data_IF_456468427414
#
_entry.id   IF_456468427414
#
_cell.length_a   1.000
_cell.length_b   1.000
_cell.length_c   1.000
_cell.angle_alpha   90.00
_cell.angle_beta   90.00
_cell.angle_gamma   90.00
#
_symmetry.space_group_name_H-M   'P 1'
#
loop_
_entity.id
_entity.type
_entity.pdbx_description
1 polymer ?
#
# COMPACT_ATOMS: atom_id res chain seq x y z
N UNK A 1 11.36 1.81 19.40
CA UNK A 1 12.05 2.86 19.12
C UNK A 1 11.03 4.03 19.34
N UNK A 2 10.04 4.27 18.95
CA UNK A 2 9.06 5.57 19.00
C UNK A 2 9.14 5.43 20.58
N UNK A 3 8.70 4.84 21.89
CA UNK A 3 8.81 4.81 22.95
C UNK A 3 10.29 5.51 23.39
N UNK A 4 11.19 5.16 22.59
CA UNK A 4 12.60 5.50 23.42
C UNK A 4 12.77 7.44 22.74
N UNK A 5 12.39 7.62 21.61
CA UNK A 5 12.37 9.09 21.28
C UNK A 5 11.46 10.02 21.86
N UNK A 6 10.58 9.24 22.27
CA UNK A 6 9.46 9.89 23.18
C UNK A 6 9.75 9.89 24.69
N UNK A 7 10.80 9.50 25.20
CA UNK A 7 11.11 9.67 26.87
C UNK A 7 12.16 10.68 26.87
N UNK A 8 12.95 10.35 25.96
CA UNK A 8 14.77 10.66 25.59
C UNK A 8 15.10 12.11 24.64
N UNK A 9 14.07 12.48 24.38
CA UNK A 9 13.64 13.51 23.27
C UNK A 9 14.78 14.42 24.19
N UNK A 10 14.70 15.08 25.16
CA UNK A 10 14.98 16.59 26.14
C UNK A 10 16.70 16.44 26.01
N UNK A 11 17.07 15.26 25.81
CA UNK A 11 18.81 14.65 25.80
C UNK A 11 19.38 14.60 24.67
N UNK A 12 18.62 13.49 23.80
CA UNK A 12 19.40 13.12 22.09
C UNK A 12 18.42 13.93 21.14
N UNK A 13 17.35 14.83 21.69
CA UNK A 13 17.00 15.76 20.19
C UNK A 13 17.80 17.07 19.68
N UNK A 14 18.19 17.31 20.51
CA UNK A 14 19.43 18.45 19.68
C UNK A 14 20.72 17.81 19.46
N UNK A 15 21.01 16.80 19.08
CA UNK A 15 22.51 15.78 18.65
C UNK A 15 21.75 15.33 17.38
N UNK A 16 20.42 14.85 17.15
CA UNK A 16 19.63 14.26 16.32
C UNK A 16 19.48 14.96 15.26
N UNK A 17 19.01 16.33 15.42
CA UNK A 17 18.53 17.58 14.85
C UNK A 17 19.92 18.63 14.18
N UNK A 18 20.84 18.43 14.90
CA UNK A 18 22.23 18.98 14.63
C UNK A 18 23.00 17.95 13.36
N UNK A 19 22.72 16.80 13.58
CA UNK A 19 23.21 15.62 12.59
C UNK A 19 22.21 15.28 11.87
N UNK A 20 20.83 15.75 11.36
CA UNK A 20 19.72 15.59 10.08
C UNK A 20 20.15 17.08 9.20
N UNK A 21 20.65 18.35 10.03
CA UNK A 21 21.24 19.43 9.61
C UNK A 21 22.12 19.17 9.12
N UNK A 22 23.12 18.66 9.41
CA UNK A 22 24.39 18.69 8.92
C UNK A 22 24.17 17.36 7.15
N UNK A 23 23.83 16.34 7.86
CA UNK A 23 23.51 15.51 6.34
C UNK A 23 22.95 16.19 4.85
N UNK A 24 21.81 17.05 5.42
CA UNK A 24 21.30 17.54 4.40
C UNK A 24 22.34 18.97 3.63
N UNK A 25 23.29 19.33 4.67
CA UNK A 25 23.74 20.31 4.17
C UNK A 25 25.40 19.53 3.01
N UNK A 26 25.45 18.63 3.85
CA UNK A 26 26.77 18.09 3.31
C UNK A 26 26.69 16.93 1.81
N UNK A 27 25.15 16.69 2.28
CA UNK A 27 24.95 15.32 1.57
C UNK A 27 25.51 14.17 1.52
N UNK A 28 26.19 13.92 2.27
CA UNK A 28 26.72 12.65 3.02
C UNK A 28 26.16 12.34 4.29
N UNK A 29 25.56 10.93 4.21
CA UNK A 29 25.12 10.37 5.10
C UNK A 29 26.21 9.10 5.89
N UNK A 30 26.90 9.85 7.42
CA UNK A 30 27.45 9.27 8.17
C UNK A 30 27.25 8.01 7.95
N UNK A 31 28.29 6.96 7.94
CA UNK A 31 28.42 5.64 7.87
C UNK A 31 28.20 4.78 8.92
N UNK A 32 27.93 5.59 9.82
CA UNK A 32 27.56 5.01 11.36
C UNK A 32 26.06 4.56 11.45
N UNK A 33 25.57 6.08 10.72
CA UNK A 33 23.78 5.55 10.58
C UNK A 33 23.89 4.49 10.04
N UNK A 34 24.86 3.66 8.79
CA UNK A 34 24.17 2.32 8.35
C UNK A 34 24.65 1.27 9.25
N UNK A 35 25.06 1.40 10.44
CA UNK A 35 25.46 0.48 11.01
C UNK A 35 24.41 0.42 12.10
N UNK A 36 23.00 0.91 12.31
CA UNK A 36 21.67 0.85 12.96
C UNK A 36 21.26 0.22 12.72
N UNK A 37 21.05 -0.75 13.20
CA UNK A 37 19.41 -1.94 13.56
C UNK A 37 18.11 -1.12 12.81
N UNK A 38 18.16 -0.05 12.90
CA UNK A 38 16.65 0.76 12.56
C UNK A 38 15.84 0.73 11.73
N UNK A 39 16.98 0.07 10.53
CA UNK A 39 16.66 -0.34 9.18
C UNK A 39 17.09 -1.77 8.85
N UNK A 40 16.24 -3.10 9.03
CA UNK A 40 17.06 -4.07 8.63
C UNK A 40 17.10 -4.38 6.97
N UNK A 41 17.62 -3.31 6.42
CA UNK A 41 17.55 -3.16 5.25
C UNK A 41 19.17 -2.76 4.55
N UNK A 42 19.85 -3.38 4.58
CA UNK A 42 21.11 -3.12 4.44
C UNK A 42 21.29 -2.32 3.28
N UNK A 43 22.04 -1.06 3.53
CA UNK A 43 22.59 -0.34 2.39
C UNK A 43 23.47 -0.51 1.88
N UNK A 44 23.44 -1.53 1.13
CA UNK A 44 24.87 -1.65 -0.33
C UNK A 44 24.14 -0.91 -1.47
N UNK A 45 25.05 -0.75 -1.54
CA UNK A 45 25.13 -0.18 -2.97
C UNK A 45 24.87 -0.94 -4.18
N UNK A 46 23.95 -1.07 -4.70
CA UNK A 46 23.67 -1.80 -5.39
C UNK A 46 23.59 -3.08 -6.17
N UNK A 47 22.01 -4.10 -5.58
CA UNK A 47 22.12 -5.28 -5.77
C UNK A 47 21.61 -4.78 -7.33
N UNK A 48 22.17 -5.86 -8.12
CA UNK A 48 21.56 -5.88 -9.40
C UNK A 48 20.88 -6.89 -9.63
N UNK A 49 20.45 -7.64 -9.10
CA UNK A 49 19.51 -8.64 -8.88
C UNK A 49 18.75 -8.81 -7.77
N UNK A 50 17.32 -9.34 -7.91
CA UNK A 50 16.30 -9.84 -6.73
C UNK A 50 16.75 -10.51 -5.71
N UNK A 51 17.68 -11.52 -6.67
CA UNK A 51 18.37 -13.02 -5.71
C UNK A 51 19.05 -12.38 -4.99
N UNK A 52 20.10 -11.21 -4.74
CA UNK A 52 21.22 -10.69 -4.46
C UNK A 52 20.80 -9.96 -3.43
N UNK A 53 19.87 -9.51 -3.22
CA UNK A 53 19.55 -8.84 -2.49
C UNK A 53 18.20 -9.85 -1.61
N UNK A 54 17.58 -10.97 -1.96
CA UNK A 54 17.13 -11.46 -1.18
C UNK A 54 17.86 -12.68 0.05
N UNK A 55 19.50 -12.86 -0.88
CA UNK A 55 20.25 -13.68 -0.22
C UNK A 55 21.09 -12.45 0.94
N UNK A 56 21.06 -11.16 0.67
CA UNK A 56 21.52 -10.24 1.60
C UNK A 56 20.45 -10.29 3.09
N UNK A 57 19.48 -9.84 2.54
CA UNK A 57 18.33 -9.89 4.06
C UNK A 57 18.15 -11.26 4.45
N UNK A 58 18.32 -12.42 4.03
CA UNK A 58 17.70 -13.72 4.60
C UNK A 58 16.15 -13.67 4.56
N UNK A 59 16.02 -13.16 3.29
CA UNK A 59 14.37 -13.04 2.45
C UNK A 59 14.08 -13.92 1.09
N UNK A 60 13.02 -14.74 1.23
CA UNK A 60 12.87 -15.57 0.23
C UNK A 60 11.82 -14.81 -0.64
N UNK A 61 11.81 -14.40 -2.16
CA UNK A 61 10.69 -14.30 -2.68
C UNK A 61 9.66 -15.74 -2.71
N UNK A 62 8.15 -15.26 -2.43
CA UNK A 62 7.05 -15.98 -2.46
C UNK A 62 6.84 -15.97 -3.98
N UNK A 63 6.82 -17.27 -4.77
CA UNK A 63 6.27 -17.41 -5.90
C UNK A 63 4.92 -17.42 -6.16
N UNK A 64 4.18 -17.73 -5.18
CA UNK A 64 2.96 -18.05 -5.20
C UNK A 64 1.98 -16.70 -4.87
N UNK A 65 2.86 -15.65 -4.90
CA UNK A 65 2.34 -14.23 -4.23
C UNK A 65 3.24 -13.32 -5.41
N UNK A 66 4.12 -13.43 -6.13
CA UNK A 66 4.63 -12.69 -6.69
C UNK A 66 4.16 -13.03 -8.99
N UNK A 67 3.96 -11.89 -9.77
CA UNK A 67 3.40 -11.85 -10.51
C UNK A 67 4.14 -10.96 -11.25
N UNK A 68 4.68 -11.26 -12.71
CA UNK A 68 5.13 -10.16 -13.80
C UNK A 68 3.79 -9.86 -14.77
N UNK A 69 3.86 -8.69 -14.88
CA UNK A 69 2.92 -8.33 -16.02
C UNK A 69 3.51 -7.28 -16.71
N UNK A 70 3.43 -7.18 -18.29
CA UNK A 70 3.97 -6.41 -18.87
C UNK A 70 2.74 -5.60 -20.03
N UNK A 71 3.13 -4.60 -20.31
CA UNK A 71 2.66 -3.53 -20.97
C UNK A 71 1.85 -4.20 -22.18
N UNK A 72 1.02 -3.91 -22.94
CA UNK A 72 0.57 -4.36 -24.72
C UNK A 72 1.57 -4.19 -25.56
N UNK A 73 2.35 -2.89 -24.75
CA UNK A 73 3.62 -2.11 -26.22
C UNK A 73 4.68 -3.02 -26.19
N UNK A 74 4.98 -3.71 -24.76
CA UNK A 74 6.36 -4.74 -24.43
C UNK A 74 6.34 -5.85 -26.21
N UNK A 75 7.86 -5.61 -26.12
CA UNK A 75 8.05 -6.46 -27.09
C UNK A 75 7.89 -8.42 -26.21
N UNK A 76 7.82 -9.24 -27.33
CA UNK A 76 7.26 -10.62 -26.88
C UNK A 76 8.64 -10.68 -26.54
N UNK A 77 9.68 -11.10 -27.13
CA UNK A 77 11.41 -11.26 -26.90
C UNK A 77 11.77 -10.97 -25.53
N UNK A 78 11.49 -9.85 -25.46
CA UNK A 78 11.75 -8.55 -24.12
C UNK A 78 11.24 -9.23 -23.00
N UNK A 79 9.83 -9.45 -23.25
CA UNK A 79 8.77 -10.22 -21.90
C UNK A 79 9.42 -11.69 -21.68
N UNK A 80 9.82 -12.34 -22.89
CA UNK A 80 10.15 -13.88 -22.76
C UNK A 80 11.20 -13.63 -21.84
N UNK A 81 12.18 -13.13 -22.47
CA UNK A 81 13.50 -12.73 -21.35
C UNK A 81 13.67 -12.53 -20.15
N UNK A 82 12.75 -11.57 -19.87
CA UNK A 82 12.31 -10.96 -18.41
C UNK A 82 11.96 -12.54 -17.31
N UNK A 83 10.62 -12.81 -17.90
CA UNK A 83 10.31 -13.87 -17.48
C UNK A 83 11.35 -15.25 -17.18
N UNK A 84 12.25 -15.62 -18.05
CA UNK A 84 13.21 -16.26 -17.46
C UNK A 84 14.23 -15.84 -16.46
N UNK A 85 14.72 -14.73 -16.66
CA UNK A 85 15.54 -14.17 -15.50
C UNK A 85 14.93 -14.34 -14.14
N UNK A 86 13.56 -13.59 -13.98
CA UNK A 86 12.67 -13.81 -13.04
C UNK A 86 12.31 -14.87 -12.54
N UNK A 87 13.00 -15.91 -12.99
CA UNK A 87 11.58 -17.54 -13.02
C UNK A 87 10.22 -17.28 -12.62
N UNK A 88 9.24 -16.35 -13.09
CA UNK A 88 8.51 -15.48 -12.66
C UNK A 88 7.51 -15.80 -14.59
N UNK A 89 6.12 -16.56 -14.04
CA UNK A 89 5.36 -16.72 -15.29
C UNK A 89 4.43 -15.40 -15.32
N UNK A 90 4.57 -14.95 -16.59
CA UNK A 90 3.90 -13.59 -16.71
C UNK A 90 2.21 -13.66 -16.60
N UNK A 91 1.87 -13.12 -16.49
CA UNK A 91 -0.03 -13.52 -16.12
C UNK A 91 -0.70 -11.77 -16.40
N UNK A 92 -1.64 -11.86 -16.57
CA UNK A 92 -2.92 -10.40 -17.34
C UNK A 92 -2.97 -9.75 -16.77
N UNK A 93 -2.95 -10.24 -15.09
CA UNK A 93 -4.03 -9.93 -14.06
C UNK A 93 -2.91 -9.70 -12.50
N UNK A 94 -2.38 -8.97 -12.08
CA UNK A 94 -1.59 -8.66 -10.96
C UNK A 94 -2.46 -9.12 -9.91
N UNK A 95 -3.40 -9.06 -10.03
CA UNK A 95 -4.75 -9.18 -8.56
C UNK A 95 -4.72 -8.07 -7.92
N UNK A 96 -5.05 -8.44 -6.01
CA UNK A 96 -5.41 -7.02 -5.45
C UNK A 96 -3.74 -6.71 -4.68
N UNK A 97 -3.96 -5.74 -4.75
CA UNK A 97 -2.48 -5.19 -3.34
C UNK A 97 -3.89 -4.50 -2.33
N UNK A 98 -3.45 -4.28 -1.20
CA UNK A 98 -4.00 -4.07 0.11
C UNK A 98 -5.18 -4.27 -0.55
N UNK A 99 -6.08 -5.14 -1.22
CA UNK A 99 -7.33 -4.80 -1.25
C UNK A 99 -8.00 -4.14 -2.41
N UNK A 100 -6.92 -3.49 -3.43
CA UNK A 100 -7.46 -2.72 -4.58
C UNK A 100 -6.90 -3.60 -5.51
N UNK A 101 -7.47 -3.73 -6.59
CA UNK A 101 -7.19 -5.06 -8.05
C UNK A 101 -6.34 -3.69 -8.86
N UNK A 102 -4.61 -4.05 -8.92
CA UNK A 102 -3.52 -3.25 -9.62
C UNK A 102 -3.80 -2.93 -10.96
N UNK A 103 -4.61 -3.80 -11.76
CA UNK A 103 -5.16 -3.83 -13.17
C UNK A 103 -6.41 -3.85 -13.32
N UNK A 104 -6.84 -2.72 -13.55
CA UNK A 104 -8.24 -2.67 -14.27
C UNK A 104 -8.27 -2.61 -15.81
N UNK A 105 -8.83 -2.83 -16.45
CA UNK A 105 -9.14 -2.25 -18.07
C UNK A 105 -10.61 -2.17 -18.20
N UNK A 106 -10.55 -1.23 -18.14
CA UNK A 106 -11.80 0.05 -18.49
C UNK A 106 -12.55 0.21 -17.45
N UNK A 107 -13.09 1.60 -17.64
CA UNK A 107 -14.17 2.32 -17.27
C UNK A 107 -15.57 1.89 -16.58
N UNK A 108 -15.39 0.48 -16.37
CA UNK A 108 -16.18 -0.21 -16.03
C UNK A 108 -17.20 0.10 -14.74
N UNK A 109 -18.55 0.75 -14.57
CA UNK A 109 -18.48 0.64 -13.23
C UNK A 109 -18.83 -1.08 -12.33
N UNK A 110 -18.58 -1.89 -13.20
CA UNK A 110 -18.55 -3.37 -12.27
C UNK A 110 -17.41 -3.62 -11.39
N UNK A 111 -16.29 -3.05 -12.33
CA UNK A 111 -14.72 -2.65 -11.33
C UNK A 111 -14.65 -2.41 -10.13
N UNK A 112 -15.80 -1.48 -9.64
CA UNK A 112 -15.42 -0.67 -8.00
C UNK A 112 -16.70 -1.75 -7.36
N UNK A 113 -17.35 -2.31 -8.14
CA UNK A 113 -18.34 -3.09 -7.18
C UNK A 113 -17.51 -3.73 -5.61
N UNK A 114 -16.15 -4.18 -6.12
CA UNK A 114 -15.71 -4.38 -4.21
C UNK A 114 -15.31 -3.41 -3.39
N UNK A 115 -15.51 -1.79 -3.66
CA UNK A 115 -15.97 -1.21 -2.94
C UNK A 115 -17.15 -1.03 -2.10
N UNK A 116 -18.14 -1.41 -3.08
CA UNK A 116 -19.57 -1.56 -2.32
C UNK A 116 -19.40 -2.53 -1.75
N UNK A 117 -18.94 -3.69 -1.66
CA UNK A 117 -19.06 -4.85 -1.41
C UNK A 117 -18.23 -4.99 0.10
N UNK A 118 -16.88 -4.02 0.33
CA UNK A 118 -16.31 -3.82 1.47
C UNK A 118 -16.70 -2.62 2.45
N UNK A 119 -17.65 -1.71 1.28
CA UNK A 119 -18.60 -0.86 2.99
C UNK A 119 -19.46 -1.90 3.23
N UNK A 120 -20.58 -2.70 2.41
CA UNK A 120 -20.88 -3.65 2.89
C UNK A 120 -20.57 -4.17 4.18
N UNK A 121 -19.53 -5.05 4.14
CA UNK A 121 -18.93 -6.06 4.99
C UNK A 121 -18.63 -5.17 6.12
N UNK A 122 -17.89 -4.16 6.06
CA UNK A 122 -17.81 -2.89 7.25
C UNK A 122 -18.84 -3.15 7.94
N UNK A 123 -19.93 -1.97 7.42
CA UNK A 123 -21.12 -2.42 8.02
C UNK A 123 -21.62 -2.82 8.90
N UNK A 124 -21.83 -4.31 8.01
CA UNK A 124 -22.39 -5.90 8.29
C UNK A 124 -21.79 -6.35 9.98
N UNK A 125 -20.36 -5.99 9.48
CA UNK A 125 -19.60 -6.10 10.63
C UNK A 125 -19.32 -5.60 12.24
N UNK A 126 -20.24 -4.01 11.61
CA UNK A 126 -20.88 -3.30 13.34
C UNK A 126 -21.88 -3.82 13.29
N UNK A 127 -22.39 -3.86 14.92
CA UNK A 127 -23.72 -4.97 15.22
C UNK A 127 -24.76 -3.34 14.74
N UNK A 128 -25.35 -3.44 14.13
CA UNK A 128 -26.08 -2.12 13.65
C UNK A 128 -27.19 -2.12 15.09
N UNK A 129 -27.65 -3.12 15.42
CA UNK A 129 -28.95 -2.51 17.01
C UNK A 129 -28.05 -2.61 18.13
N UNK A 130 -26.64 -2.32 17.94
CA UNK A 130 -25.94 -1.61 19.17
C UNK A 130 -25.54 -0.14 19.04
N UNK A 131 -26.17 0.43 17.87
CA UNK A 131 -25.92 1.90 17.52
C UNK A 131 -27.35 2.29 18.05
N UNK A 132 -27.32 3.71 18.39
CA UNK A 132 -28.32 4.80 18.30
C UNK A 132 -28.09 5.24 16.87
N UNK A 133 -29.29 6.20 16.64
CA UNK A 133 -29.69 6.58 14.98
C UNK A 133 -28.30 7.78 15.07
N UNK A 134 -27.83 8.16 16.07
CA UNK A 134 -27.19 9.30 15.79
C UNK A 134 -25.76 8.39 15.61
N UNK A 135 -25.05 7.38 16.46
CA UNK A 135 -24.26 6.64 16.21
C UNK A 135 -23.94 5.93 14.89
N UNK A 136 -24.77 5.72 14.26
CA UNK A 136 -25.42 5.18 12.65
C UNK A 136 -24.53 6.14 11.85
N UNK A 137 -25.29 7.47 11.90
CA UNK A 137 -25.21 8.49 10.97
C UNK A 137 -23.06 8.52 10.86
N UNK A 138 -22.93 8.94 12.57
CA UNK A 138 -21.61 9.10 12.94
C UNK A 138 -20.78 8.01 11.70
N UNK A 139 -20.88 6.73 11.93
CA UNK A 139 -20.53 5.49 10.93
C UNK A 139 -20.21 5.60 9.95
N UNK A 140 -21.65 6.31 9.61
CA UNK A 140 -21.68 6.16 8.19
C UNK A 140 -20.59 7.21 7.55
N UNK A 141 -20.63 8.73 7.89
CA UNK A 141 -20.03 9.42 7.40
C UNK A 141 -18.60 9.18 7.38
N UNK A 142 -17.79 9.03 8.71
CA UNK A 142 -16.71 8.13 8.86
C UNK A 142 -16.35 7.71 7.59
N UNK A 143 -16.89 6.23 7.62
CA UNK A 143 -17.10 5.14 6.06
C UNK A 143 -16.59 6.15 4.83
N UNK A 144 -18.04 7.15 4.51
CA UNK A 144 -18.15 8.10 3.28
C UNK A 144 -16.95 8.74 3.12
N UNK A 145 -16.19 9.05 4.40
CA UNK A 145 -14.84 10.08 4.24
C UNK A 145 -13.56 9.16 4.00
N UNK A 146 -13.67 7.79 4.72
CA UNK A 146 -12.66 7.02 4.58
C UNK A 146 -12.08 6.16 3.37
N UNK A 147 -13.07 5.17 3.11
CA UNK A 147 -13.14 4.41 1.81
C UNK A 147 -12.77 4.98 0.61
N UNK A 148 -14.09 6.13 0.08
CA UNK A 148 -13.77 6.41 -0.84
C UNK A 148 -12.45 7.52 -1.40
N UNK A 149 -12.22 7.60 -0.38
CA UNK A 149 -10.96 9.18 0.05
C UNK A 149 -9.55 8.05 -0.31
N UNK A 150 -9.40 6.95 -0.05
CA UNK A 150 -8.27 5.97 -0.04
C UNK A 150 -8.12 5.94 -1.30
N UNK A 151 -9.52 5.35 -2.20
CA UNK A 151 -9.27 4.94 -3.65
C UNK A 151 -9.23 5.77 -4.35
N UNK A 152 -10.06 7.45 -3.98
CA UNK A 152 -9.89 8.36 -5.27
C UNK A 152 -7.98 8.61 -5.10
N UNK A 153 -7.69 8.40 -4.15
CA UNK A 153 -5.85 8.98 -4.02
C UNK A 153 -4.65 7.96 -5.25
N UNK A 154 -5.85 7.07 -5.89
CA UNK A 154 -4.99 5.93 -6.94
C UNK A 154 -6.08 6.16 -8.20
N UNK A 155 -7.39 6.62 -8.29
CA UNK A 155 -8.11 6.31 -9.49
C UNK A 155 -9.41 7.46 -9.33
N UNK A 156 -9.78 8.36 -10.36
CA UNK A 156 -10.86 8.82 -10.37
C UNK A 156 -12.04 7.73 -10.46
N UNK A 157 -12.77 8.17 -9.49
CA UNK A 157 -14.17 6.93 -9.06
C UNK A 157 -15.40 7.95 -10.08
N UNK A 158 -16.20 7.23 -10.86
CA UNK A 158 -17.49 7.38 -11.42
C UNK A 158 -18.70 7.72 -10.35
N UNK A 159 -19.09 8.53 -10.59
CA UNK A 159 -20.61 9.12 -10.05
C UNK A 159 -21.56 7.77 -9.67
N UNK A 160 -21.71 6.71 -10.37
CA UNK A 160 -22.46 5.26 -10.20
C UNK A 160 -22.36 4.67 -8.38
N UNK A 161 -20.84 4.76 -8.33
CA UNK A 161 -20.10 4.33 -7.60
C UNK A 161 -20.84 5.33 -6.19
N UNK A 162 -20.99 6.55 -5.85
CA UNK A 162 -21.42 7.28 -5.16
C UNK A 162 -22.75 6.45 -4.57
N UNK A 163 -23.66 7.01 -5.79
CA UNK A 163 -24.78 6.07 -5.80
C UNK A 163 -25.43 5.02 -5.29
N UNK A 164 -24.27 3.89 -5.62
CA UNK A 164 -24.09 2.63 -4.90
C UNK A 164 -23.86 2.31 -3.49
N UNK A 165 -23.11 3.60 -2.80
CA UNK A 165 -22.80 3.77 -1.52
C UNK A 165 -23.74 4.21 -0.73
N UNK A 166 -24.34 5.12 -1.66
CA UNK A 166 -25.86 6.33 -0.87
C UNK A 166 -26.93 4.68 -0.45
N UNK A 167 -26.44 3.98 -1.35
CA UNK A 167 -28.00 2.90 -1.50
C UNK A 167 -27.78 2.23 -0.65
N UNK A 168 -26.62 1.97 0.00
CA UNK A 168 -25.85 0.53 0.87
C UNK A 168 -25.73 1.14 2.19
N UNK A 169 -25.56 2.62 2.41
CA UNK A 169 -25.90 3.73 3.49
C UNK A 169 -27.40 3.64 4.33
N UNK A 170 -28.04 4.12 2.92
CA UNK A 170 -29.96 3.95 3.34
C UNK A 170 -30.82 2.39 3.61
N UNK A 171 -29.72 1.39 3.20
CA UNK A 171 -30.12 0.16 4.02
C UNK A 171 -29.10 -0.69 5.17
N UNK A 172 -28.54 0.25 5.45
CA UNK A 172 -28.39 -0.56 6.93
C UNK A 172 -29.04 -0.38 8.18
N UNK A 173 -29.36 -1.23 8.29
CA UNK A 173 -30.45 -1.49 9.46
C UNK A 173 -30.05 -1.05 10.71
#
# INVERSE_FOLDING_TARGET
MQVFFHKFWLEVGSLVVRKVKKIFADSKVLEILNRTHIAWIPKIQGPETLDEFCSILEQSVSDSKSRVYFSPNVDRDIGESLCDILDFTSTPFLGKYLGFPLKQPGSSSHDYNFILDRVKQKLLGWKANMLSLAGRLVLIQAFLAAIPSYVMQCSSLPARIFDGIDRVNRNFP
#
